data_IF_665607884868
#
_entry.id   IF_665607884868
#
_cell.length_a   1.000
_cell.length_b   1.000
_cell.length_c   1.000
_cell.angle_alpha   90.00
_cell.angle_beta   90.00
_cell.angle_gamma   90.00
#
_symmetry.space_group_name_H-M   'P 1'
#
loop_
_entity.id
_entity.type
_entity.pdbx_description
1 polymer ?
#
# COMPACT_ATOMS: atom_id res chain seq x y z
N UNK A 1 24.29 16.06 -8.05
CA UNK A 1 22.77 15.94 -7.38
C UNK A 1 22.58 14.85 -7.71
N UNK A 2 22.25 14.21 -6.63
CA UNK A 2 22.05 12.83 -6.39
C UNK A 2 20.39 12.99 -6.42
N UNK A 3 19.52 12.65 -7.50
CA UNK A 3 18.22 12.82 -7.21
C UNK A 3 17.49 11.52 -7.61
N UNK A 4 16.02 11.11 -7.09
CA UNK A 4 15.62 10.23 -6.99
C UNK A 4 14.39 10.37 -7.47
N UNK A 5 13.38 9.48 -8.54
CA UNK A 5 12.36 9.56 -9.04
C UNK A 5 11.06 8.75 -7.98
N UNK A 6 10.15 9.14 -7.76
CA UNK A 6 8.80 8.97 -7.18
C UNK A 6 7.86 9.06 -8.48
N UNK A 7 7.04 7.95 -8.59
CA UNK A 7 6.30 7.74 -9.24
C UNK A 7 4.96 7.75 -8.20
N UNK A 8 4.16 8.74 -8.74
CA UNK A 8 2.68 9.26 -8.21
C UNK A 8 1.30 9.00 -8.74
N UNK A 9 0.69 7.94 -8.21
CA UNK A 9 -1.40 7.75 -7.65
C UNK A 9 -1.72 8.75 -8.03
N UNK A 10 -3.27 9.06 -8.63
CA UNK A 10 -3.97 10.02 -8.07
C UNK A 10 -5.26 9.63 -8.31
N UNK A 11 -6.53 9.94 -7.45
CA UNK A 11 -7.64 10.36 -7.97
C UNK A 11 -7.85 11.43 -9.02
N UNK A 12 -8.64 11.12 -10.41
CA UNK A 12 -9.12 11.81 -11.22
C UNK A 12 -10.70 12.32 -11.57
N UNK A 13 -11.50 11.59 -10.72
CA UNK A 13 -12.91 12.03 -10.63
C UNK A 13 -12.94 13.61 -9.96
N UNK A 14 -13.96 14.33 -10.58
CA UNK A 14 -14.56 15.39 -10.54
C UNK A 14 -14.28 15.62 -8.36
N UNK A 15 -13.81 16.75 -8.10
CA UNK A 15 -13.57 17.80 -8.17
C UNK A 15 -11.73 17.80 -8.76
N UNK A 16 -11.27 16.39 -8.24
CA UNK A 16 -9.55 16.77 -8.54
C UNK A 16 -9.70 16.84 -10.86
N UNK A 17 -8.46 17.82 -11.13
CA UNK A 17 -8.06 17.88 -12.20
C UNK A 17 -6.67 16.84 -12.58
N UNK A 18 -6.29 16.04 -11.93
CA UNK A 18 -5.40 15.08 -11.91
C UNK A 18 -5.84 14.12 -13.39
N UNK A 19 -4.51 14.09 -14.04
CA UNK A 19 -5.52 13.49 -15.42
C UNK A 19 -4.65 11.52 -15.48
N UNK A 20 -3.67 11.43 -14.64
CA UNK A 20 -3.23 9.68 -13.94
C UNK A 20 -2.19 9.69 -13.06
N UNK A 21 -0.99 8.89 -13.85
CA UNK A 21 -0.05 8.70 -13.10
C UNK A 21 1.47 9.84 -13.71
N UNK A 22 1.90 10.26 -12.48
CA UNK A 22 3.05 10.84 -12.19
C UNK A 22 4.01 10.86 -11.96
N UNK A 23 5.61 11.43 -12.76
CA UNK A 23 6.65 11.12 -11.51
C UNK A 23 7.04 12.50 -11.13
N UNK A 24 7.92 12.46 -10.40
CA UNK A 24 8.77 13.46 -9.93
C UNK A 24 10.02 12.85 -9.64
N UNK A 25 11.20 14.04 -9.03
CA UNK A 25 12.17 13.98 -8.52
C UNK A 25 12.36 14.72 -7.42
N UNK A 26 12.62 13.95 -6.54
CA UNK A 26 13.21 14.27 -5.11
C UNK A 26 14.95 14.33 -5.44
N UNK A 27 15.48 15.76 -5.02
CA UNK A 27 16.72 16.27 -4.37
C UNK A 27 17.06 15.56 -3.35
N UNK A 28 18.26 14.89 -3.10
CA UNK A 28 18.60 14.08 -1.73
C UNK A 28 19.42 14.78 -1.26
N UNK A 29 19.77 16.20 -1.54
CA UNK A 29 20.55 17.35 -1.16
C UNK A 29 19.90 18.08 -0.26
N UNK A 30 18.46 18.36 -0.23
CA UNK A 30 17.88 19.49 -0.22
C UNK A 30 16.25 18.69 0.65
N UNK A 31 15.74 17.97 -0.33
CA UNK A 31 14.40 17.16 -0.37
C UNK A 31 13.26 17.66 -1.47
N UNK A 32 13.67 18.74 -1.84
CA UNK A 32 13.05 19.57 -3.07
C UNK A 32 12.36 18.57 -4.50
N UNK A 33 11.32 18.59 -4.29
CA UNK A 33 10.54 17.79 -5.48
C UNK A 33 9.90 18.10 -6.90
N UNK A 34 10.87 18.42 -7.61
CA UNK A 34 10.87 19.00 -9.14
C UNK A 34 11.90 18.03 -9.94
N UNK A 35 11.23 17.96 -11.54
CA UNK A 35 10.00 18.51 -11.87
C UNK A 35 8.84 17.63 -11.85
N UNK A 36 7.59 17.80 -12.07
CA UNK A 36 6.74 16.66 -12.16
C UNK A 36 6.46 16.81 -13.23
N UNK A 37 6.14 15.26 -13.80
CA UNK A 37 5.57 15.28 -15.25
C UNK A 37 4.99 14.27 -15.54
N UNK A 38 3.39 14.10 -15.66
CA UNK A 38 3.00 13.09 -16.55
C UNK A 38 3.23 12.19 -17.16
N UNK A 39 3.07 10.79 -16.84
CA UNK A 39 3.66 9.88 -17.30
C UNK A 39 2.15 8.89 -18.09
N UNK A 40 1.14 8.95 -17.81
CA UNK A 40 -0.04 8.63 -18.69
C UNK A 40 -1.36 9.16 -17.93
N UNK A 41 -2.05 9.48 -18.75
CA UNK A 41 -3.72 9.49 -18.79
C UNK A 41 -4.14 8.27 -18.08
N UNK A 42 -4.89 8.41 -16.78
CA UNK A 42 -5.24 7.15 -16.42
C UNK A 42 -6.70 7.29 -15.54
N UNK A 43 -7.76 6.77 -15.38
CA UNK A 43 -8.80 7.40 -14.48
C UNK A 43 -8.16 6.33 -13.15
N UNK A 44 -8.35 7.48 -12.25
CA UNK A 44 -8.10 6.84 -10.79
C UNK A 44 -7.10 6.19 -10.89
N UNK A 45 -5.93 6.30 -11.01
CA UNK A 45 -4.74 5.23 -10.64
C UNK A 45 -4.48 5.35 -9.14
N UNK A 46 -4.86 5.07 -8.30
CA UNK A 46 -4.83 5.07 -6.82
C UNK A 46 -3.72 4.38 -6.07
N UNK A 47 -3.15 3.44 -7.06
CA UNK A 47 -2.03 2.62 -6.52
C UNK A 47 -1.64 2.20 -7.45
N UNK A 48 0.24 2.80 -7.04
CA UNK A 48 0.98 2.22 -8.06
C UNK A 48 2.25 1.14 -7.66
N UNK A 49 2.65 0.81 -8.26
CA UNK A 49 3.65 -0.35 -8.44
C UNK A 49 4.91 -0.14 -9.07
N UNK A 50 6.29 0.98 -9.18
CA UNK A 50 7.22 1.01 -10.14
C UNK A 50 8.30 0.18 -9.26
N UNK A 51 8.37 -1.02 -10.80
CA UNK A 51 9.63 -2.24 -10.87
C UNK A 51 10.61 -1.63 -11.94
N UNK A 52 11.92 -2.03 -12.45
CA UNK A 52 12.83 -1.99 -13.54
C UNK A 52 11.81 -2.30 -15.00
N UNK A 53 11.34 -2.64 -14.73
CA UNK A 53 9.82 -3.29 -15.76
C UNK A 53 9.23 -2.60 -16.71
N UNK A 54 8.81 -1.25 -15.39
CA UNK A 54 7.55 -0.79 -16.00
C UNK A 54 7.05 -0.06 -14.56
N UNK A 55 5.90 1.02 -14.26
CA UNK A 55 4.80 1.21 -13.59
C UNK A 55 3.52 0.34 -13.67
N UNK A 56 3.24 -0.49 -12.97
CA UNK A 56 1.89 -1.02 -12.58
C UNK A 56 0.76 -0.04 -12.06
N UNK A 57 -0.28 0.16 -12.23
CA UNK A 57 -1.56 0.86 -11.69
C UNK A 57 -2.48 0.35 -12.04
N UNK A 58 -3.70 0.35 -11.14
CA UNK A 58 -5.08 0.16 -11.57
C UNK A 58 -5.99 1.10 -11.95
N UNK A 59 -6.98 1.12 -12.73
CA UNK A 59 -8.09 2.10 -12.29
C UNK A 59 -9.22 1.60 -11.64
N UNK A 60 -9.09 2.54 -10.62
CA UNK A 60 -9.91 2.40 -9.35
C UNK A 60 -11.55 3.05 -9.34
N UNK A 61 -12.07 1.83 -10.59
CA UNK A 61 -13.46 2.29 -10.77
C UNK A 61 -14.25 0.65 -10.60
N UNK A 62 -15.59 1.57 -11.08
CA UNK A 62 -17.00 0.06 -10.95
C UNK A 62 -16.67 -0.84 -12.35
N UNK A 63 -17.30 -1.66 -12.33
CA UNK A 63 -17.16 -3.05 -13.57
C UNK A 63 -17.85 -2.01 -14.30
N UNK A 64 -19.33 -1.75 -14.78
CA UNK A 64 -19.68 -0.24 -16.15
C UNK A 64 -18.57 0.40 -16.55
N UNK A 65 -17.73 0.88 -15.91
CA UNK A 65 -16.28 1.74 -15.87
C UNK A 65 -15.42 0.76 -16.88
N UNK A 66 -15.38 -0.97 -16.45
CA UNK A 66 -14.56 -1.58 -17.02
C UNK A 66 -12.70 -1.21 -16.72
N UNK A 67 -13.00 -2.06 -15.37
CA UNK A 67 -11.27 -1.37 -14.34
C UNK A 67 -10.64 -2.31 -15.38
N UNK A 68 -9.15 -2.07 -15.04
CA UNK A 68 -8.38 -2.71 -15.47
C UNK A 68 -6.97 -3.08 -14.71
N UNK A 69 -5.73 -3.20 -14.85
CA UNK A 69 -4.58 -3.34 -14.53
C UNK A 69 -4.08 -2.83 -15.69
N UNK A 70 -3.04 -2.26 -15.73
CA UNK A 70 -2.50 -1.49 -16.82
C UNK A 70 -0.79 -1.18 -16.29
N UNK A 71 -0.24 -1.70 -17.05
CA UNK A 71 1.28 -1.87 -17.44
C UNK A 71 1.99 -0.77 -18.34
N UNK A 72 2.81 0.06 -17.38
CA UNK A 72 2.71 1.18 -18.02
C UNK A 72 4.48 1.22 -18.56
N UNK A 73 5.10 0.43 -19.78
CA UNK A 73 6.64 0.11 -20.07
C UNK A 73 7.20 1.44 -19.68
N UNK A 74 8.37 1.45 -19.46
CA UNK A 74 9.66 2.38 -19.16
C UNK A 74 9.97 3.16 -20.51
N UNK A 75 10.07 4.25 -20.74
CA UNK A 75 10.09 4.95 -21.96
C UNK A 75 11.23 4.79 -22.97
N UNK A 76 12.36 4.36 -22.11
CA UNK A 76 13.43 3.42 -22.70
C UNK A 76 13.39 2.15 -23.89
N UNK A 77 12.64 1.81 -23.32
CA UNK A 77 12.13 0.42 -23.18
C UNK A 77 11.00 -0.02 -24.97
N UNK A 78 11.36 -0.89 -25.47
CA UNK A 78 10.62 -1.27 -26.71
C UNK A 78 9.44 -1.84 -26.31
N UNK A 79 8.91 -2.10 -25.52
CA UNK A 79 8.21 -2.77 -24.96
C UNK A 79 6.85 -2.33 -24.59
N UNK A 80 5.58 -2.17 -25.84
CA UNK A 80 4.47 -1.35 -25.50
C UNK A 80 3.74 -1.70 -24.04
N UNK A 81 3.00 -0.53 -23.44
CA UNK A 81 2.10 -0.52 -22.33
C UNK A 81 1.45 -1.43 -23.03
N UNK A 82 0.82 -2.09 -22.19
CA UNK A 82 -1.15 -3.23 -22.37
C UNK A 82 -1.73 -2.82 -20.74
N UNK A 83 -2.49 -3.76 -20.84
CA UNK A 83 -3.58 -3.74 -19.55
C UNK A 83 -4.44 -4.96 -19.51
N UNK A 84 -4.73 -5.64 -18.48
CA UNK A 84 -5.60 -6.66 -18.77
C UNK A 84 -7.19 -6.37 -17.81
N UNK A 85 -7.85 -7.28 -17.96
CA UNK A 85 -9.93 -6.87 -17.30
C UNK A 85 -9.19 -7.32 -15.90
N UNK A 86 -9.65 -6.56 -15.08
CA UNK A 86 -10.35 -6.74 -13.48
C UNK A 86 -11.64 -7.32 -13.97
N UNK A 87 -11.97 -8.13 -13.08
CA UNK A 87 -13.03 -8.92 -12.95
C UNK A 87 -14.39 -8.14 -11.54
N UNK A 88 -14.04 -7.62 -10.86
CA UNK A 88 -14.11 -7.01 -9.55
C UNK A 88 -14.26 -5.63 -9.19
N UNK A 89 -14.91 -4.78 -8.54
CA UNK A 89 -14.84 -3.39 -8.53
C UNK A 89 -13.95 -2.50 -7.06
N UNK A 90 -13.48 -1.16 -8.07
CA UNK A 90 -12.26 -0.34 -7.26
C UNK A 90 -11.37 -0.92 -6.84
N UNK A 91 -10.45 -1.37 -7.51
CA UNK A 91 -9.09 -2.34 -7.47
C UNK A 91 -8.25 -0.99 -6.70
N UNK A 92 -7.92 -0.79 -5.58
CA UNK A 92 -7.40 -0.14 -4.67
C UNK A 92 -6.29 -0.71 -3.98
N UNK A 93 -5.25 -1.54 -4.54
CA UNK A 93 -3.80 -1.91 -4.07
C UNK A 93 -3.23 -3.11 -5.39
N UNK A 94 -2.04 -2.86 -5.86
CA UNK A 94 -1.30 -3.98 -6.50
C UNK A 94 -0.21 -4.60 -5.67
N UNK A 95 0.23 -5.71 -5.92
CA UNK A 95 1.40 -6.38 -5.87
C UNK A 95 2.03 -6.93 -7.16
N UNK A 96 3.22 -7.03 -7.11
CA UNK A 96 4.15 -7.80 -8.26
C UNK A 96 4.98 -8.75 -7.67
N UNK A 97 5.22 -10.33 -7.58
CA UNK A 97 5.89 -10.94 -7.04
C UNK A 97 7.19 -10.81 -6.98
N UNK A 98 8.16 -10.91 -6.56
CA UNK A 98 9.45 -11.18 -6.40
C UNK A 98 10.44 -11.44 -7.54
N UNK A 99 10.07 -12.41 -8.55
CA UNK A 99 10.15 -12.60 -9.68
C UNK A 99 9.58 -12.72 -11.07
N UNK A 100 8.82 -11.57 -10.76
CA UNK A 100 8.11 -10.38 -11.95
C UNK A 100 7.43 -11.54 -12.96
N UNK A 101 6.87 -12.37 -12.35
CA UNK A 101 5.76 -13.51 -13.50
C UNK A 101 4.47 -13.22 -12.80
N UNK A 102 3.66 -12.31 -11.80
CA UNK A 102 2.82 -12.25 -11.16
C UNK A 102 2.29 -11.13 -10.54
N UNK A 103 1.22 -11.31 -10.79
CA UNK A 103 0.62 -9.66 -10.36
C UNK A 103 -0.75 -10.08 -9.68
N UNK A 104 -0.99 -9.74 -8.52
CA UNK A 104 -2.12 -9.30 -7.72
C UNK A 104 -2.80 -8.40 -7.62
N UNK A 105 -3.87 -7.64 -8.00
CA UNK A 105 -5.08 -6.92 -7.73
C UNK A 105 -5.78 -7.08 -6.41
N UNK A 106 -6.25 -6.46 -5.48
CA UNK A 106 -7.33 -6.02 -5.02
C UNK A 106 -8.43 -4.93 -4.86
N UNK A 107 -9.95 -5.64 -4.98
CA UNK A 107 -11.16 -4.67 -5.09
C UNK A 107 -11.93 -4.60 -4.35
N UNK A 108 -11.45 -3.36 -3.59
CA UNK A 108 -12.43 -2.76 -2.81
C UNK A 108 -13.86 -3.35 -2.34
N UNK A 109 -14.82 -2.81 -3.04
CA UNK A 109 -16.36 -2.79 -3.30
C UNK A 109 -16.69 -4.15 -3.22
N UNK A 110 -16.02 -4.98 -4.43
CA UNK A 110 -16.57 -6.26 -4.96
C UNK A 110 -15.78 -7.57 -4.04
N UNK A 111 -14.76 -7.15 -2.73
CA UNK A 111 -14.16 -7.75 -2.20
C UNK A 111 -13.20 -8.57 -2.71
N UNK A 112 -13.08 -8.58 -3.63
CA UNK A 112 -12.02 -9.83 -4.46
C UNK A 112 -10.55 -9.59 -4.79
N UNK A 113 -9.86 -10.60 -5.41
CA UNK A 113 -8.63 -10.26 -5.72
C UNK A 113 -8.45 -11.17 -6.85
N UNK A 114 -8.01 -10.48 -8.07
CA UNK A 114 -7.74 -11.16 -9.16
C UNK A 114 -5.73 -11.48 -9.47
N UNK A 115 -5.49 -12.51 -9.53
CA UNK A 115 -4.45 -12.71 -9.87
C UNK A 115 -3.66 -12.80 -11.39
N UNK A 116 -2.86 -12.06 -12.25
CA UNK A 116 -2.68 -11.96 -13.50
C UNK A 116 -0.90 -12.96 -13.66
N UNK A 117 -0.76 -13.33 -14.50
CA UNK A 117 0.61 -13.96 -14.93
C UNK A 117 1.22 -12.87 -15.82
N UNK A 118 2.39 -12.67 -15.35
CA UNK A 118 3.41 -11.63 -16.61
C UNK A 118 4.10 -12.23 -17.34
N UNK A 119 4.66 -11.55 -18.30
CA UNK A 119 5.46 -12.15 -19.72
C UNK A 119 6.85 -11.60 -18.86
N UNK A 120 8.27 -11.96 -19.31
CA UNK A 120 9.37 -11.81 -19.08
C UNK A 120 9.86 -9.87 -19.14
N UNK A 121 9.00 -9.14 -19.95
CA UNK A 121 8.90 -7.84 -20.36
C UNK A 121 8.24 -6.73 -19.47
N UNK A 122 7.06 -8.05 -18.09
CA UNK A 122 6.42 -6.93 -17.56
C UNK A 122 4.91 -7.02 -18.14
N UNK A 123 4.71 -6.96 -19.60
CA UNK A 123 3.56 -6.89 -20.16
C UNK A 123 2.24 -7.82 -18.78
N UNK A 124 1.47 -8.12 -19.06
CA UNK A 124 -0.29 -9.01 -18.61
C UNK A 124 -0.40 -9.32 -19.30
N UNK A 125 -0.31 -10.56 -19.12
CA UNK A 125 -0.52 -11.62 -20.36
C UNK A 125 -2.01 -12.23 -20.14
N UNK A 126 -2.41 -13.01 -19.28
CA UNK A 126 -3.71 -13.13 -18.63
C UNK A 126 -4.18 -13.20 -16.89
N UNK A 127 -5.53 -12.63 -17.12
CA UNK A 127 -6.35 -13.38 -15.70
C UNK A 127 -6.12 -14.81 -15.27
N UNK A 128 -5.39 -15.15 -14.32
CA UNK A 128 -5.17 -16.91 -13.61
C UNK A 128 -6.01 -17.10 -12.93
N UNK A 129 -6.74 -16.27 -12.15
CA UNK A 129 -7.36 -16.56 -10.73
C UNK A 129 -8.39 -15.27 -10.21
N UNK A 130 -9.36 -15.75 -9.88
CA UNK A 130 -10.05 -14.58 -8.99
C UNK A 130 -10.23 -15.48 -7.47
N UNK A 131 -9.99 -15.08 -6.41
CA UNK A 131 -10.50 -15.18 -5.06
C UNK A 131 -11.57 -14.06 -4.65
N UNK A 132 -12.53 -14.58 -4.80
CA UNK A 132 -13.65 -13.73 -3.64
C UNK A 132 -13.85 -13.86 -2.41
N UNK A 133 -13.55 -13.41 -1.68
CA UNK A 133 -13.81 -13.11 -0.08
C UNK A 133 -15.59 -13.10 0.19
N UNK A 134 -15.44 -14.10 1.75
CA UNK A 134 -17.01 -14.21 2.29
C UNK A 134 -16.59 -13.79 3.35
N UNK A 135 -17.86 -12.82 4.26
CA UNK A 135 -18.09 -12.59 5.77
C UNK A 135 -18.70 -11.24 5.35
N UNK A 136 -18.41 -10.64 6.80
CA UNK A 136 -19.01 -9.30 7.52
C UNK A 136 -18.40 -8.94 8.37
N UNK A 137 -17.99 -8.06 9.23
CA UNK A 137 -18.08 -7.51 10.25
C UNK A 137 -19.35 -6.35 11.33
N UNK A 138 -18.76 -6.19 12.26
CA UNK A 138 -20.09 -5.64 13.29
C UNK A 138 -20.06 -3.86 12.79
N UNK A 139 -19.37 -3.55 12.11
CA UNK A 139 -19.58 -2.26 11.32
C UNK A 139 -20.60 -2.41 10.39
N UNK A 140 -22.09 -1.66 10.50
CA UNK A 140 -22.95 -1.78 9.69
C UNK A 140 -22.78 -0.64 8.58
N UNK A 141 -22.24 0.05 8.25
CA UNK A 141 -22.00 1.23 7.52
C UNK A 141 -20.59 0.55 6.27
N UNK A 142 -19.73 0.00 6.96
CA UNK A 142 -18.07 -0.08 6.87
C UNK A 142 -17.72 -1.61 6.18
N UNK A 143 -18.51 -2.60 7.00
CA UNK A 143 -18.46 -3.79 7.47
C UNK A 143 -19.64 -4.94 6.69
N UNK A 144 -20.76 -4.72 5.67
CA UNK A 144 -21.76 -5.75 5.52
C UNK A 144 -21.79 -6.24 4.56
N UNK A 145 -20.56 -6.05 3.73
CA UNK A 145 -19.59 -7.41 2.97
C UNK A 145 -18.24 -7.19 3.16
N UNK A 146 -17.68 -8.15 2.60
CA UNK A 146 -16.49 -8.00 2.53
C UNK A 146 -15.71 -6.95 1.65
N UNK A 147 -14.70 -6.41 2.13
CA UNK A 147 -13.51 -5.14 1.32
C UNK A 147 -12.37 -5.33 1.17
N UNK A 148 -11.80 -6.28 0.18
CA UNK A 148 -10.00 -6.72 -0.30
C UNK A 148 -9.90 -5.38 -0.55
N UNK A 149 -8.93 -4.79 0.54
CA UNK A 149 -7.46 -4.10 0.73
C UNK A 149 -6.18 -4.02 0.58
N UNK A 150 -5.70 -5.17 0.31
CA UNK A 150 -4.03 -5.29 0.57
C UNK A 150 -3.97 -6.57 -0.25
N UNK A 151 -3.41 -6.85 -0.65
CA UNK A 151 -2.05 -8.26 -1.05
C UNK A 151 -0.85 -8.40 -1.30
N UNK A 152 -0.56 -9.12 -0.59
CA UNK A 152 1.52 -8.87 -0.99
C UNK A 152 1.92 -10.31 -1.02
N UNK A 153 2.72 -10.75 -1.82
CA UNK A 153 3.66 -11.73 -1.48
C UNK A 153 4.88 -11.36 -1.16
N UNK A 154 4.89 -13.05 -0.10
CA UNK A 154 6.29 -12.53 0.63
C UNK A 154 7.09 -12.91 -0.47
N UNK A 155 8.22 -12.44 0.36
CA UNK A 155 9.56 -12.48 -0.80
C UNK A 155 10.51 -13.75 -0.42
N UNK A 156 10.63 -14.76 0.75
CA UNK A 156 10.99 -15.53 0.92
C UNK A 156 10.55 -16.88 0.95
N UNK A 157 9.02 -16.88 0.28
CA UNK A 157 8.85 -18.64 0.24
C UNK A 157 7.23 -17.69 -0.98
N UNK A 158 6.75 -18.89 -1.48
CA UNK A 158 5.92 -18.97 -2.98
C UNK A 158 4.70 -18.36 -2.39
N UNK A 159 4.68 -17.61 -0.75
CA UNK A 159 3.23 -17.36 -0.32
C UNK A 159 2.61 -15.89 -0.56
N UNK A 160 1.58 -15.46 -0.80
CA UNK A 160 1.17 -14.11 -0.22
C UNK A 160 -0.10 -14.31 0.70
N UNK A 161 -0.52 -12.80 0.83
CA UNK A 161 -1.44 -12.48 1.92
C UNK A 161 -2.91 -11.57 1.26
N UNK A 162 -3.53 -12.16 1.67
CA UNK A 162 -4.93 -11.07 1.25
C UNK A 162 -5.26 -10.70 2.72
N UNK A 163 -5.65 -8.85 2.86
CA UNK A 163 -6.59 -8.03 4.09
C UNK A 163 -7.67 -7.91 3.30
N UNK A 164 -8.83 -7.87 4.36
CA UNK A 164 -10.21 -8.04 4.08
C UNK A 164 -10.51 -6.98 5.27
N UNK A 165 -10.93 -5.85 5.05
CA UNK A 165 -11.21 -4.65 6.03
C UNK A 165 -13.12 -5.47 6.39
N UNK A 166 -13.66 -5.46 5.25
CA UNK A 166 -14.58 -5.95 5.66
C UNK A 166 -15.31 -7.23 6.42
N UNK A 167 -14.48 -8.30 6.31
CA UNK A 167 -14.37 -9.44 6.82
C UNK A 167 -14.03 -9.96 8.09
N UNK A 168 -13.31 -8.88 8.65
CA UNK A 168 -11.69 -8.76 9.77
C UNK A 168 -10.96 -9.84 9.45
N UNK A 169 -10.60 -9.85 7.78
CA UNK A 169 -9.81 -11.10 7.92
C UNK A 169 -8.63 -11.08 7.30
N UNK A 170 -7.22 -11.49 7.48
CA UNK A 170 -6.10 -11.77 7.30
C UNK A 170 -5.60 -13.51 6.81
N UNK A 171 -5.76 -13.87 5.04
CA UNK A 171 -5.59 -15.13 4.76
C UNK A 171 -4.51 -15.14 3.77
N UNK A 172 -3.56 -16.36 4.37
CA UNK A 172 -2.01 -16.63 3.56
C UNK A 172 -2.57 -17.88 2.56
N UNK A 173 -2.14 -17.60 1.25
CA UNK A 173 -2.72 -18.32 0.11
C UNK A 173 -0.99 -18.89 -0.46
N UNK A 174 -0.82 -19.87 -1.14
CA UNK A 174 0.49 -20.41 -1.53
C UNK A 174 -0.06 -20.30 -3.21
N UNK A 175 1.18 -20.09 -3.97
CA UNK A 175 1.33 -20.59 -5.24
C UNK A 175 2.13 -22.08 -5.07
N UNK A 176 1.52 -23.15 -5.95
CA UNK A 176 1.83 -24.47 -5.54
C UNK A 176 2.97 -24.72 -7.24
N UNK A 177 4.28 -24.75 -6.41
CA UNK A 177 5.24 -24.74 -7.75
C UNK A 177 4.88 -26.30 -8.59
N UNK A 178 4.38 -27.37 -7.99
CA UNK A 178 4.40 -28.66 -8.66
C UNK A 178 3.26 -28.85 -9.39
N UNK A 179 1.97 -28.09 -9.01
CA UNK A 179 0.88 -27.97 -9.45
C UNK A 179 0.80 -26.92 -10.68
N UNK A 180 1.66 -25.68 -10.63
CA UNK A 180 1.88 -24.39 -11.05
C UNK A 180 0.58 -23.70 -10.67
N UNK A 181 -0.10 -23.77 -9.47
CA UNK A 181 -1.27 -23.09 -9.66
C UNK A 181 -1.30 -22.55 -8.33
N UNK A 182 -2.42 -22.03 -8.09
CA UNK A 182 -2.54 -21.12 -7.01
C UNK A 182 -3.54 -21.63 -6.68
N UNK A 183 -3.65 -22.04 -4.85
CA UNK A 183 -4.59 -22.54 -4.14
C UNK A 183 -5.87 -21.76 -4.30
N UNK A 184 -6.95 -22.77 -4.06
CA UNK A 184 -8.67 -22.10 -3.72
C UNK A 184 -8.93 -21.49 -2.77
N UNK A 185 -8.14 -22.61 -1.89
CA UNK A 185 -8.56 -22.17 -0.06
C UNK A 185 -7.07 -21.64 0.72
N UNK A 186 -7.42 -20.88 1.61
CA UNK A 186 -5.86 -20.14 2.19
C UNK A 186 -5.64 -20.93 3.10
N UNK A 187 -4.36 -20.95 3.28
CA UNK A 187 -3.37 -22.12 4.13
C UNK A 187 -3.38 -22.06 5.39
N UNK A 188 -3.77 -20.16 5.53
CA UNK A 188 -3.93 -19.91 6.97
C UNK A 188 -5.28 -18.85 6.98
N UNK A 189 -6.15 -18.94 7.86
CA UNK A 189 -7.03 -17.33 7.83
C UNK A 189 -7.11 -17.12 9.22
N UNK A 190 -6.45 -15.93 9.78
CA UNK A 190 -6.25 -15.40 10.93
C UNK A 190 -7.60 -13.69 10.30
N UNK A 191 -8.60 -14.46 11.80
CA UNK A 191 -9.56 -13.55 12.27
C UNK A 191 -9.01 -12.30 13.39
N UNK A 192 -9.28 -10.93 12.85
CA UNK A 192 -9.04 -10.01 13.82
C UNK A 192 -9.85 -9.69 14.57
N UNK A 193 -9.72 -8.94 15.89
CA UNK A 193 -10.57 -8.43 16.36
C UNK A 193 -11.65 -7.88 15.86
N UNK A 194 -13.14 -8.39 16.63
CA UNK A 194 -14.46 -7.36 15.60
C UNK A 194 -14.68 -6.02 15.32
N UNK A 195 -14.51 -5.90 14.21
CA UNK A 195 -14.63 -4.25 13.65
C UNK A 195 -13.73 -3.40 14.06
N UNK A 196 -12.18 -3.90 13.85
CA UNK A 196 -11.26 -3.31 13.24
C UNK A 196 -10.75 -3.23 12.36
N UNK A 197 -11.62 -3.71 11.22
CA UNK A 197 -11.19 -3.65 9.72
C UNK A 197 -9.60 -3.52 9.62
N UNK A 198 -8.74 -4.38 9.14
CA UNK A 198 -7.87 -4.51 8.68
C UNK A 198 -7.36 -3.75 7.11
N UNK A 199 -6.65 -3.07 7.14
CA UNK A 199 -6.52 -2.28 5.79
C UNK A 199 -5.03 -2.28 5.34
N UNK A 200 -3.91 -2.47 5.74
CA UNK A 200 -2.48 -2.56 4.85
C UNK A 200 -1.70 -3.40 6.43
N UNK A 201 -0.55 -4.00 5.58
CA UNK A 201 0.09 -4.42 6.83
C UNK A 201 1.57 -4.79 6.30
N UNK A 202 2.66 -4.65 7.19
CA UNK A 202 4.20 -5.00 6.37
C UNK A 202 4.91 -5.96 7.30
N UNK A 203 5.38 -6.64 6.45
CA UNK A 203 6.64 -7.95 7.22
C UNK A 203 7.82 -6.82 7.58
N UNK A 204 8.04 -7.82 8.35
CA UNK A 204 9.95 -7.56 8.47
C UNK A 204 10.66 -8.15 7.51
N UNK A 205 11.86 -8.10 7.42
CA UNK A 205 13.21 -9.01 6.41
C UNK A 205 12.57 -9.81 6.78
N UNK A 206 13.21 -10.59 7.97
CA UNK A 206 12.80 -12.25 8.16
C UNK A 206 11.24 -12.68 7.63
N UNK A 207 10.58 -12.23 7.58
CA UNK A 207 8.90 -12.71 7.28
C UNK A 207 8.82 -13.94 8.55
N UNK A 208 9.03 -13.46 9.61
CA UNK A 208 8.53 -13.78 10.96
C UNK A 208 7.84 -13.04 11.90
N UNK A 209 7.51 -11.49 11.53
CA UNK A 209 6.77 -10.46 11.78
C UNK A 209 6.17 -9.87 11.01
N UNK A 210 4.13 -9.61 11.11
CA UNK A 210 3.61 -8.70 10.28
C UNK A 210 3.38 -7.27 10.99
N UNK A 211 3.10 -5.90 10.65
CA UNK A 211 2.24 -5.06 11.74
C UNK A 211 1.16 -4.74 10.42
N UNK A 212 0.01 -4.69 11.07
CA UNK A 212 -1.43 -4.58 10.19
C UNK A 212 -1.68 -3.52 10.84
N UNK A 213 -2.28 -2.18 10.18
CA UNK A 213 -3.04 -1.45 10.36
C UNK A 213 -4.39 -1.35 10.46
N UNK A 214 -5.37 -1.34 11.41
CA UNK A 214 -6.82 -1.26 11.41
C UNK A 214 -6.92 -0.14 11.60
N UNK A 215 -8.08 -0.01 9.72
CA UNK A 215 -8.56 1.43 9.56
C UNK A 215 -9.78 1.56 10.76
N UNK A 216 -10.39 0.84 11.01
CA UNK A 216 -12.03 1.21 11.97
C UNK A 216 -11.41 1.74 13.50
N UNK A 217 -11.01 0.34 13.89
CA UNK A 217 -10.06 1.02 15.30
C UNK A 217 -9.14 1.47 15.39
N UNK A 218 -8.09 2.12 14.01
CA UNK A 218 -7.49 2.93 14.43
C UNK A 218 -6.27 1.53 15.41
N UNK A 219 -6.05 0.79 15.04
CA UNK A 219 -5.00 -0.37 16.11
C UNK A 219 -4.07 -1.08 15.00
N UNK A 220 -3.21 -0.88 15.65
CA UNK A 220 -1.73 -1.84 15.24
C UNK A 220 -2.04 -2.99 15.80
N UNK A 221 -2.14 -4.21 14.54
CA UNK A 221 -2.00 -5.41 15.22
C UNK A 221 -0.89 -6.08 14.64
N UNK A 222 0.15 -6.73 15.66
CA UNK A 222 1.33 -7.32 15.60
C UNK A 222 1.34 -9.04 15.67
N UNK A 223 1.38 -9.78 13.96
CA UNK A 223 1.16 -10.93 13.82
C UNK A 223 2.55 -11.57 13.69
N UNK A 224 2.66 -12.72 14.48
CA UNK A 224 4.11 -13.34 14.53
C UNK A 224 3.70 -14.84 13.82
N UNK A 225 4.79 -15.04 13.01
CA UNK A 225 4.96 -16.67 12.59
C UNK A 225 5.91 -17.76 13.59
N UNK A 226 5.09 -17.95 14.28
CA UNK A 226 5.72 -18.95 15.35
C UNK A 226 5.52 -20.92 14.75
N UNK A 227 6.43 -21.60 14.38
CA UNK A 227 6.12 -23.26 13.66
C UNK A 227 5.80 -23.30 12.68
N UNK A 228 5.62 -22.16 11.56
CA UNK A 228 4.46 -21.79 10.26
C UNK A 228 3.72 -21.28 10.81
N UNK A 229 2.96 -20.89 11.97
CA UNK A 229 1.88 -20.64 11.95
C UNK A 229 1.62 -19.19 12.70
N UNK A 230 0.90 -18.10 11.88
CA UNK A 230 0.52 -16.51 11.87
C UNK A 230 -0.37 -16.70 13.54
N UNK A 231 0.24 -15.69 14.03
CA UNK A 231 -0.80 -15.34 15.41
C UNK A 231 -0.64 -14.01 15.62
N UNK A 232 -1.95 -13.18 16.02
CA UNK A 232 -2.12 -12.12 16.65
C UNK A 232 -1.24 -12.31 17.72
N UNK A 233 0.07 -11.18 18.26
CA UNK A 233 0.60 -11.41 19.48
C UNK A 233 0.60 -10.48 20.36
N UNK A 234 0.04 -8.77 19.93
CA UNK A 234 -0.11 -7.65 20.14
C UNK A 234 -1.04 -6.54 19.74
N UNK A 235 -1.62 -5.62 20.26
CA UNK A 235 -2.82 -4.98 19.82
C UNK A 235 -2.16 -3.43 20.47
N UNK A 236 -1.94 -2.39 19.75
CA UNK A 236 -1.31 -1.51 19.74
C UNK A 236 -1.65 -0.14 19.29
N UNK A 237 -2.42 0.89 20.29
CA UNK A 237 -3.02 1.91 19.75
C UNK A 237 -2.40 2.78 18.32
N UNK A 238 -2.78 2.94 17.53
CA UNK A 238 -2.30 3.69 16.08
C UNK A 238 -1.89 5.62 16.62
N UNK A 239 -2.88 5.71 17.22
CA UNK A 239 -2.83 7.17 17.79
C UNK A 239 -3.13 7.36 19.47
N UNK A 240 -2.36 6.87 20.29
CA UNK A 240 -2.87 7.39 21.78
C UNK A 240 -2.64 8.39 21.64
N UNK A 241 -3.77 9.26 22.67
CA UNK A 241 -3.89 10.35 23.16
C UNK A 241 -4.63 11.18 21.92
N UNK A 242 -5.33 10.77 20.82
CA UNK A 242 -5.76 11.46 20.10
C UNK A 242 -7.40 11.22 19.65
N UNK A 243 -8.46 11.84 19.33
CA UNK A 243 -9.67 10.83 19.26
C UNK A 243 -9.86 10.49 17.75
N UNK A 244 -10.49 9.27 17.91
CA UNK A 244 -10.85 8.14 17.02
C UNK A 244 -11.26 8.94 15.45
N UNK A 245 -11.23 9.08 14.22
CA UNK A 245 -11.56 8.85 13.30
C UNK A 245 -12.26 7.90 12.08
N UNK A 246 -11.64 6.25 12.57
CA UNK A 246 -12.02 5.97 11.74
C UNK A 246 -11.19 5.80 10.30
N UNK A 247 -10.23 6.11 10.08
CA UNK A 247 -9.11 6.46 9.47
C UNK A 247 -8.05 6.54 9.08
N UNK A 248 -7.76 5.87 9.90
CA UNK A 248 -5.72 5.14 9.69
C UNK A 248 -5.72 4.57 7.49
N UNK A 249 -4.88 4.22 7.48
CA UNK A 249 -4.42 4.12 5.92
C UNK A 249 -2.94 3.36 5.76
N UNK A 250 -2.02 4.06 5.14
CA UNK A 250 -0.02 3.56 5.14
C UNK A 250 -0.08 3.56 6.48
N UNK A 251 0.95 2.13 6.54
CA UNK A 251 1.92 1.50 7.51
C UNK A 251 3.01 1.12 7.16
N UNK A 252 4.27 1.51 7.19
CA UNK A 252 5.19 1.25 6.54
C UNK A 252 6.48 1.45 7.80
N UNK A 253 7.59 -0.02 7.79
CA UNK A 253 8.72 0.39 8.29
C UNK A 253 9.74 0.94 7.87
N UNK A 254 10.52 1.68 8.85
CA UNK A 254 11.78 1.78 7.91
C UNK A 254 12.75 0.76 7.37
N UNK A 255 13.33 1.24 6.39
CA UNK A 255 14.90 0.11 6.04
C UNK A 255 15.68 -0.59 6.50
N UNK A 256 15.69 0.13 7.89
CA UNK A 256 16.62 -0.61 9.00
C UNK A 256 15.73 -1.52 9.95
N UNK A 257 13.96 -1.23 10.00
CA UNK A 257 13.29 -1.57 10.76
C UNK A 257 13.22 -1.22 12.16
N UNK A 258 13.89 -0.37 12.53
CA UNK A 258 14.01 0.25 13.88
C UNK A 258 12.53 1.09 14.05
N UNK A 259 11.90 1.57 13.61
CA UNK A 259 10.80 1.99 13.00
C UNK A 259 10.05 2.61 12.07
N UNK A 260 8.75 2.30 12.88
CA UNK A 260 6.91 2.00 12.06
C UNK A 260 6.25 3.39 12.21
N UNK A 261 5.41 3.84 10.83
CA UNK A 261 5.01 4.85 10.53
C UNK A 261 3.78 4.30 10.23
N UNK A 262 2.58 5.27 10.49
CA UNK A 262 1.12 5.24 10.21
C UNK A 262 0.68 6.19 9.64
N UNK A 263 0.18 6.27 8.75
CA UNK A 263 -0.47 7.91 8.16
C UNK A 263 -1.82 7.42 8.56
N UNK A 264 -2.41 8.96 9.20
CA UNK A 264 -3.79 8.67 9.88
C UNK A 264 -4.76 9.97 9.10
N UNK A 265 -5.36 10.04 8.82
CA UNK A 265 -5.97 10.48 7.64
C UNK A 265 -7.04 11.71 8.13
N UNK A 266 -7.81 11.76 8.94
CA UNK A 266 -8.54 12.07 9.85
C UNK A 266 -7.96 13.09 10.73
N UNK A 267 -7.10 12.83 11.60
CA UNK A 267 -6.39 13.75 12.27
C UNK A 267 -5.15 14.10 11.53
N UNK A 268 -5.00 14.35 10.43
CA UNK A 268 -4.00 14.69 9.12
C UNK A 268 -2.41 14.71 10.04
N UNK A 269 -2.15 13.06 10.30
CA UNK A 269 -0.89 13.05 11.02
C UNK A 269 -0.30 11.54 10.87
N UNK A 270 1.12 11.91 10.65
CA UNK A 270 1.91 10.56 10.74
C UNK A 270 2.49 10.45 12.02
N UNK A 271 1.98 8.93 12.37
CA UNK A 271 2.05 8.21 13.84
C UNK A 271 3.67 7.93 14.23
N UNK A 272 4.66 7.96 14.49
CA UNK A 272 6.10 7.24 14.56
C UNK A 272 5.72 6.53 15.98
N UNK A 273 6.59 5.06 15.47
CA UNK A 273 7.03 4.07 16.56
C UNK A 273 8.12 3.96 16.56
N UNK A 274 8.75 3.23 17.61
CA UNK A 274 9.75 2.63 17.86
C UNK A 274 9.88 0.85 17.86
N UNK A 275 10.87 0.23 17.18
CA UNK A 275 10.55 -0.74 17.13
C UNK A 275 11.26 -1.58 18.06
N UNK A 276 10.64 -1.89 19.13
CA UNK A 276 11.76 -2.75 20.99
C UNK A 276 12.50 -3.70 19.95
N UNK A 277 13.86 -3.76 20.17
CA UNK A 277 15.16 -5.00 20.06
C UNK A 277 14.57 -6.26 20.37
N UNK A 278 13.77 -6.52 21.66
CA UNK A 278 14.25 -7.59 22.14
C UNK A 278 12.57 -8.12 22.00
N UNK A 279 11.58 -7.60 21.72
CA UNK A 279 10.31 -8.25 21.83
C UNK A 279 9.53 -8.05 20.06
N UNK A 280 10.53 -6.55 19.61
CA UNK A 280 9.73 -6.44 18.08
C UNK A 280 8.56 -5.32 18.27
N UNK A 281 7.64 -5.37 19.84
CA UNK A 281 6.69 -4.17 20.18
C UNK A 281 7.01 -2.88 19.78
N UNK A 282 5.63 -2.54 18.74
CA UNK A 282 6.22 -0.92 18.23
C UNK A 282 5.32 -0.40 19.68
N UNK A 283 6.71 0.60 19.79
CA UNK A 283 6.18 1.69 21.15
C UNK A 283 6.26 3.08 20.44
N UNK A 284 4.86 3.62 20.71
CA UNK A 284 4.69 4.90 20.26
C UNK A 284 5.88 6.17 20.34
N UNK A 285 6.32 6.89 20.11
CA UNK A 285 7.17 7.84 19.96
C UNK A 285 6.19 9.06 20.16
N UNK A 286 6.05 9.94 18.61
CA UNK A 286 4.93 10.51 18.97
C UNK A 286 4.34 10.95 17.28
N UNK A 287 3.48 12.08 17.28
CA UNK A 287 2.34 11.93 15.83
C UNK A 287 3.32 13.45 15.16
N UNK A 288 3.56 13.51 14.14
CA UNK A 288 4.06 14.42 13.03
C UNK A 288 2.91 14.98 12.48
N UNK A 289 2.28 16.26 12.21
CA UNK A 289 1.58 16.72 11.37
C UNK A 289 2.37 16.48 9.42
N UNK A 290 1.37 15.44 8.93
CA UNK A 290 1.29 15.47 7.53
C UNK A 290 1.81 16.48 6.47
N UNK A 291 1.70 18.22 7.01
CA UNK A 291 1.75 19.36 6.59
C UNK A 291 0.35 19.17 5.21
N UNK A 292 -0.64 18.89 5.51
CA UNK A 292 -1.70 18.68 4.42
C UNK A 292 -2.97 18.22 4.83
N UNK A 293 -3.68 17.56 4.08
CA UNK A 293 -4.82 17.01 4.87
C UNK A 293 -5.36 15.76 4.04
N UNK A 294 -5.51 14.29 5.15
CA UNK A 294 -5.67 13.09 4.48
C UNK A 294 -4.70 12.67 3.98
N UNK A 295 -3.61 11.91 4.74
CA UNK A 295 -2.69 11.68 3.78
C UNK A 295 -2.76 10.41 3.67
N UNK A 296 -3.05 9.85 3.00
CA UNK A 296 -3.79 8.42 2.12
C UNK A 296 -2.32 7.52 2.19
N UNK A 297 -1.60 8.10 1.35
CA UNK A 297 -0.23 7.51 1.39
C UNK A 297 1.03 7.92 1.68
N UNK A 298 2.19 7.67 2.35
CA UNK A 298 3.42 8.09 2.41
C UNK A 298 4.46 6.95 2.13
N UNK A 299 5.85 7.72 1.21
CA UNK A 299 6.99 6.51 1.29
C UNK A 299 8.01 7.02 1.70
N UNK A 300 8.55 5.64 2.13
CA UNK A 300 10.30 5.84 3.00
C UNK A 300 10.95 6.08 2.11
N UNK A 301 12.24 6.28 1.41
CA UNK A 301 13.13 6.13 0.69
C UNK A 301 14.03 5.23 1.12
N UNK A 302 14.55 4.50 0.11
CA UNK A 302 15.68 3.38 0.63
C UNK A 302 16.99 3.47 1.21
N UNK A 303 17.30 4.54 1.47
CA UNK A 303 18.35 4.69 2.11
C UNK A 303 18.16 5.58 3.45
N UNK A 304 16.37 5.53 3.70
CA UNK A 304 16.07 6.04 4.80
C UNK A 304 15.96 7.26 5.66
N UNK A 305 16.62 8.34 4.52
CA UNK A 305 16.68 9.36 4.76
C UNK A 305 15.30 10.24 4.59
N UNK A 306 14.51 9.94 4.07
CA UNK A 306 13.24 10.97 3.98
C UNK A 306 12.06 9.95 3.75
N UNK A 307 11.10 11.12 4.18
CA UNK A 307 9.60 10.70 4.25
C UNK A 307 8.55 11.43 3.41
N UNK A 308 8.06 10.76 2.21
CA UNK A 308 7.00 11.89 1.24
C UNK A 308 5.88 11.53 1.87
N UNK A 309 5.00 12.51 2.02
CA UNK A 309 3.74 12.01 2.05
C UNK A 309 2.55 12.77 0.80
N UNK A 310 1.63 12.04 0.83
CA UNK A 310 0.66 12.76 -0.50
C UNK A 310 -0.45 12.59 0.23
N UNK A 311 -0.99 14.06 0.43
CA UNK A 311 -2.35 14.10 1.21
C UNK A 311 -3.16 14.76 0.00
N UNK A 312 -4.04 13.49 0.22
CA UNK A 312 -5.19 13.81 -0.92
C UNK A 312 -6.27 15.33 -0.68
N UNK A 313 -6.57 15.35 0.03
CA UNK A 313 -7.68 16.55 0.23
C UNK A 313 -6.77 18.14 0.33
N UNK A 314 -5.69 18.29 0.34
CA UNK A 314 -4.80 19.30 0.30
C UNK A 314 -4.25 19.53 -1.08
N UNK A 315 -4.23 18.83 -1.98
CA UNK A 315 -3.62 18.35 -3.16
C UNK A 315 -2.13 18.42 -3.71
N UNK A 316 -1.28 17.89 -2.64
CA UNK A 316 -0.05 18.26 -1.86
C UNK A 316 0.50 16.89 -1.54
N UNK A 317 1.69 16.52 -2.22
CA UNK A 317 2.89 16.14 -1.78
C UNK A 317 4.07 16.61 -0.90
N UNK A 318 4.58 16.27 0.21
CA UNK A 318 5.06 17.02 1.11
C UNK A 318 6.70 15.99 1.52
N UNK A 319 7.48 17.06 1.44
CA UNK A 319 8.80 16.22 1.87
C UNK A 319 9.45 16.16 3.23
N UNK A 320 9.27 15.31 3.67
CA UNK A 320 10.30 15.34 5.32
C UNK A 320 11.67 14.90 5.39
N UNK A 321 12.52 15.46 5.92
CA UNK A 321 13.86 14.41 6.30
C UNK A 321 13.21 14.00 7.66
N UNK A 322 13.73 12.87 7.43
CA UNK A 322 13.84 11.59 8.26
C UNK A 322 14.89 11.57 9.25
N UNK A 323 14.94 11.76 10.25
CA UNK A 323 15.98 11.37 12.08
C UNK A 323 15.96 9.83 11.88
N UNK A 324 17.08 8.62 11.33
CA UNK A 324 17.34 7.92 11.44
C UNK A 324 17.58 7.29 13.05
N UNK A 325 17.73 7.88 13.42
CA UNK A 325 18.19 7.99 15.54
C UNK A 325 17.32 7.55 16.10
N UNK A 326 16.20 8.80 16.41
CA UNK A 326 15.01 8.63 16.68
C UNK A 326 13.42 8.68 16.31
N UNK A 327 13.60 8.56 14.96
CA UNK A 327 12.77 8.55 13.64
C UNK A 327 12.24 9.97 13.73
N UNK A 328 12.27 11.05 14.00
CA UNK A 328 11.24 11.88 13.80
C UNK A 328 11.23 12.67 12.70
N UNK A 329 10.04 13.21 12.25
CA UNK A 329 10.23 13.73 10.57
C UNK A 329 9.88 15.40 11.29
N UNK A 330 10.68 16.14 9.92
CA UNK A 330 10.82 17.12 9.89
C UNK A 330 11.06 18.30 8.53
N UNK A 331 9.52 18.68 8.27
CA UNK A 331 9.11 19.36 7.15
C UNK A 331 10.53 19.98 6.37
N UNK A 332 10.98 20.13 5.51
CA UNK A 332 12.08 20.28 4.69
C UNK A 332 11.53 22.30 3.92
N UNK A 333 10.24 22.31 4.09
CA UNK A 333 9.75 23.52 3.39
C UNK A 333 9.30 23.35 2.33
N UNK A 334 9.76 22.16 1.89
CA UNK A 334 9.19 22.04 -0.02
C UNK A 334 7.99 21.20 0.18
N UNK A 335 7.18 21.74 -0.99
CA UNK A 335 5.89 21.20 -1.27
C UNK A 335 5.42 20.81 -2.92
N UNK A 336 5.18 19.93 -3.25
CA UNK A 336 4.82 19.71 -4.61
C UNK A 336 3.27 19.96 -4.45
N UNK A 337 2.67 20.70 -5.48
CA UNK A 337 1.12 20.84 -5.90
C UNK A 337 0.94 19.38 -6.65
N UNK A 338 -0.05 18.72 -6.62
CA UNK A 338 -1.02 17.98 -7.19
C UNK A 338 -2.08 17.35 -7.01
N UNK A 339 -3.16 17.47 -7.76
CA UNK A 339 -4.03 16.95 -7.17
C UNK A 339 -4.64 15.77 -6.95
N UNK A 340 -5.57 15.34 -5.77
CA UNK A 340 -5.78 14.16 -4.94
C UNK A 340 -4.74 13.13 -5.10
N UNK A 341 -3.39 13.39 -4.88
CA UNK A 341 -2.27 12.16 -4.68
C UNK A 341 -2.79 10.81 -3.13
N UNK A 342 -2.78 9.87 -3.99
CA UNK A 342 -3.26 9.21 -3.05
C UNK A 342 -2.01 7.92 -2.92
N UNK A 343 -0.86 7.65 -3.80
CA UNK A 343 0.11 7.05 -3.42
C UNK A 343 0.76 7.37 -3.73
N UNK A 344 2.07 7.23 -3.11
CA UNK A 344 3.48 7.15 -3.50
C UNK A 344 4.73 5.80 -3.49
N UNK A 345 5.48 6.32 -4.63
CA UNK A 345 6.74 4.82 -4.58
C UNK A 345 7.51 5.55 -5.21
N UNK A 346 9.05 5.25 -4.63
CA UNK A 346 10.06 5.42 -5.18
C UNK A 346 10.50 3.85 -6.21
N UNK A 347 10.82 4.88 -7.50
CA UNK A 347 11.51 3.63 -8.47
C UNK A 347 12.42 2.86 -8.29
N UNK A 348 12.17 1.58 -8.84
CA UNK A 348 13.18 0.48 -8.12
C UNK A 348 14.31 0.77 -9.01
#
# INVERSE_FOLDING_TARGET
MKNLTLTIGCYTDTPSKSQGVYQAQLDLENGQLLPLELITECTNPSFVVATELGIYTASEVEQPKQPQLIHIANASSKTASNSGAISGDHPCHITIDPSHKFAITSQYSSGSFDIFSLSINGNIDKRLKTIAMVGSGPNKERQTAPHAHQCLFLQNSPQFVTVDLGADRINFYCFDEEQEEFLDEPMQSIKVPAGNGPRHLVFNKDENKAYVICELSETILMVEKTLGKWSIVEEIDALPNMEKGEATAAIKLSPDEQFLYVSCRHQSMISCFRIESTTNVPIFIDSYSSEGNFPRDFHITHDGEWLIAANQHTNNIKSFKRNTEDGSLVYTGYSLELDAPVCVTQQR
#
